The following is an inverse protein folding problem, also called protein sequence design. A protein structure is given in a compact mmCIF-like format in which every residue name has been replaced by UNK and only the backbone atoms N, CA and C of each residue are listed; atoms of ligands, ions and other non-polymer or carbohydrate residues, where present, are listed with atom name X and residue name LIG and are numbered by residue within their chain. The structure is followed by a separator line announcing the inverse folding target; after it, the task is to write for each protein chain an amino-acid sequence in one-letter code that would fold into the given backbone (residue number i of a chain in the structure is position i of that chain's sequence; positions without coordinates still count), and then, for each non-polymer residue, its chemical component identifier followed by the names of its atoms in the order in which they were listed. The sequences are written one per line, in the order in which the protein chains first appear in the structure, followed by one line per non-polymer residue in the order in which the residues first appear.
data_IF_597426938351
#
_entry.id   IF_597426938351
#
_cell.length_a   1.000
_cell.length_b   1.000
_cell.length_c   1.000
_cell.angle_alpha   90.00
_cell.angle_beta   90.00
_cell.angle_gamma   90.00
#
_symmetry.space_group_name_H-M   'P 1'
#
loop_
_entity.id
_entity.type
_entity.pdbx_description
1 polymer ?
#
# COMPACT_ATOMS: atom_id res chain seq x y z
N UNK A 1 26.66 -3.23 -21.57
CA UNK A 1 25.46 -3.83 -20.42
C UNK A 1 25.56 -2.66 -19.67
N UNK A 2 24.06 -1.94 -19.54
CA UNK A 2 23.71 -0.89 -19.26
C UNK A 2 23.39 -1.15 -17.26
N UNK A 3 23.91 -0.30 -16.72
CA UNK A 3 23.60 0.12 -15.42
C UNK A 3 22.04 1.05 -15.29
N UNK A 4 20.88 -0.17 -16.22
CA UNK A 4 19.55 0.62 -16.17
C UNK A 4 18.53 -0.06 -15.26
N UNK A 5 19.13 -0.95 -14.62
CA UNK A 5 18.57 -2.19 -13.57
C UNK A 5 18.60 -2.02 -12.39
N UNK A 6 17.57 -1.56 -11.68
CA UNK A 6 17.39 -1.57 -9.97
C UNK A 6 16.89 -0.45 -9.29
N UNK A 7 16.06 0.56 -9.67
CA UNK A 7 15.24 1.31 -9.04
C UNK A 7 13.78 2.00 -9.39
N UNK A 8 12.93 0.31 -9.18
CA UNK A 8 11.32 0.97 -9.40
C UNK A 8 11.01 2.19 -8.46
N UNK A 9 10.12 3.11 -9.07
CA UNK A 9 9.45 4.21 -8.41
C UNK A 9 8.53 3.52 -6.97
N UNK A 10 8.65 4.45 -6.42
CA UNK A 10 7.24 4.37 -5.81
C UNK A 10 5.98 3.76 -5.99
N UNK A 11 5.88 4.64 -7.28
CA UNK A 11 4.61 4.13 -7.49
C UNK A 11 4.68 2.83 -8.98
N UNK A 12 5.64 2.26 -9.37
CA UNK A 12 5.88 0.96 -9.96
C UNK A 12 5.31 0.00 -8.86
N UNK A 13 5.97 0.25 -7.93
CA UNK A 13 5.59 -0.72 -6.63
C UNK A 13 4.44 -0.73 -6.01
N UNK A 14 3.79 0.40 -5.90
CA UNK A 14 1.98 0.21 -5.23
C UNK A 14 1.22 -0.26 -6.83
N UNK A 15 1.62 -0.13 -8.09
CA UNK A 15 1.15 -0.64 -9.19
C UNK A 15 1.12 -2.00 -9.10
N UNK A 16 2.89 -2.38 -8.83
CA UNK A 16 2.69 -4.07 -9.26
C UNK A 16 2.23 -4.63 -7.67
N UNK A 17 2.00 -3.56 -6.71
CA UNK A 17 1.25 -4.86 -5.49
C UNK A 17 -0.35 -4.61 -5.73
N UNK A 18 -0.66 -3.81 -6.44
CA UNK A 18 -2.48 -3.70 -7.05
C UNK A 18 -2.69 -5.02 -8.36
N UNK A 19 -1.28 -5.19 -8.65
CA UNK A 19 -1.91 -6.20 -9.88
C UNK A 19 -2.11 -7.71 -9.00
N UNK A 20 -1.27 -7.87 -8.47
CA UNK A 20 -1.20 -9.02 -7.32
C UNK A 20 -2.00 -9.27 -5.65
N UNK A 21 -3.29 -8.26 -5.89
CA UNK A 21 -4.18 -7.88 -4.89
C UNK A 21 -3.35 -8.13 -3.89
N UNK A 22 -2.20 -7.18 -3.19
CA UNK A 22 -1.72 -7.23 -2.48
C UNK A 22 -1.65 -5.39 -2.11
N UNK A 23 -1.85 -5.65 -0.99
CA UNK A 23 -2.34 -3.69 0.15
C UNK A 23 -0.68 -3.34 0.13
N UNK A 24 -0.25 -2.59 -0.07
CA UNK A 24 1.03 -1.72 -0.08
C UNK A 24 1.03 -1.01 1.14
N UNK A 25 1.94 -1.44 2.01
CA UNK A 25 2.46 -0.59 3.00
C UNK A 25 3.71 -0.08 2.92
N UNK A 26 3.47 2.00 3.11
CA UNK A 26 4.24 3.39 2.68
C UNK A 26 4.89 3.83 3.63
N UNK A 27 6.14 3.39 4.13
CA UNK A 27 7.12 3.91 4.96
C UNK A 27 7.58 5.38 4.69
N UNK A 28 6.39 5.88 4.24
CA UNK A 28 7.29 7.45 4.04
C UNK A 28 6.69 8.83 5.19
N UNK A 29 7.22 9.59 4.75
CA UNK A 29 6.19 10.83 5.22
C UNK A 29 5.42 11.79 4.84
N UNK A 30 4.43 11.81 4.91
CA UNK A 30 3.16 12.62 4.04
C UNK A 30 3.63 13.35 2.73
N UNK A 31 4.95 13.73 2.36
CA UNK A 31 5.70 14.72 1.17
C UNK A 31 5.63 13.83 -0.26
N UNK A 32 5.15 12.84 -0.37
CA UNK A 32 5.26 12.12 -1.61
C UNK A 32 4.15 12.60 -2.19
N UNK A 33 4.18 12.83 -3.84
CA UNK A 33 3.76 13.26 -4.82
C UNK A 33 2.59 12.03 -5.33
N UNK A 34 2.89 10.87 -4.41
CA UNK A 34 1.84 9.73 -5.23
C UNK A 34 0.76 9.74 -5.03
N UNK A 35 -0.05 9.58 -6.21
CA UNK A 35 -1.42 10.15 -6.18
C UNK A 35 -1.92 8.17 -6.26
N UNK A 36 -2.53 7.76 -5.40
CA UNK A 36 -3.49 6.54 -5.32
C UNK A 36 -4.62 6.45 -5.25
N UNK A 37 -5.53 5.11 -5.43
CA UNK A 37 -7.04 5.50 -4.96
C UNK A 37 -7.27 5.76 -3.25
N UNK A 38 -8.44 6.30 -3.13
CA UNK A 38 -8.35 6.81 -1.37
C UNK A 38 -8.59 5.07 -0.89
N UNK A 39 -8.05 4.89 0.41
CA UNK A 39 -8.11 3.80 0.81
C UNK A 39 -7.29 2.79 0.10
N UNK A 40 -6.45 2.72 -0.22
CA UNK A 40 -5.79 1.32 -1.56
C UNK A 40 -4.59 1.47 -0.94
N UNK A 41 -3.73 2.33 0.21
CA UNK A 41 -2.75 1.37 0.69
C UNK A 41 -2.76 1.77 2.40
N UNK A 42 -1.68 1.42 2.82
CA UNK A 42 -1.40 1.78 4.48
C UNK A 42 -0.26 2.79 4.75
N UNK A 43 -0.74 3.67 5.28
CA UNK A 43 0.16 4.69 5.74
C UNK A 43 1.10 4.84 6.98
N UNK A 44 2.30 4.49 7.38
CA UNK A 44 3.10 4.05 8.09
C UNK A 44 2.93 5.74 8.95
N UNK A 45 2.43 6.77 8.25
CA UNK A 45 2.26 8.38 9.18
C UNK A 45 1.18 8.35 9.93
N UNK A 46 -0.27 7.49 9.56
CA UNK A 46 -1.25 7.40 10.25
C UNK A 46 -1.22 6.53 11.48
N UNK A 47 0.28 6.15 12.05
CA UNK A 47 0.47 5.28 13.57
C UNK A 47 0.93 6.12 14.17
N UNK A 48 0.80 6.28 15.55
CA UNK A 48 1.09 7.24 16.75
C UNK A 48 2.66 5.85 16.87
N UNK A 49 3.58 5.51 16.17
CA UNK A 49 4.64 4.46 16.04
C UNK A 49 4.22 3.17 15.93
N UNK A 50 5.43 2.73 15.77
CA UNK A 50 5.53 1.03 15.08
C UNK A 50 4.58 -0.46 15.74
N UNK A 51 4.52 0.04 16.87
CA UNK A 51 3.63 -0.77 17.69
C UNK A 51 2.36 -0.97 17.42
N UNK A 52 1.50 0.61 17.02
CA UNK A 52 0.41 0.18 16.58
C UNK A 52 0.04 0.04 15.21
N UNK A 53 0.99 0.27 14.14
CA UNK A 53 1.14 -0.49 13.28
C UNK A 53 1.17 -1.90 13.16
N UNK A 54 2.29 -2.40 13.58
CA UNK A 54 2.12 -3.57 13.50
C UNK A 54 1.07 -4.21 14.14
N UNK A 55 0.38 -3.37 15.31
CA UNK A 55 -1.14 -4.59 15.38
C UNK A 55 -1.93 -4.31 14.18
N UNK A 56 -1.85 -2.92 13.65
CA UNK A 56 -3.27 -2.83 12.74
C UNK A 56 -2.54 -3.82 11.61
N UNK A 57 -1.34 -4.29 11.02
CA UNK A 57 -1.24 -5.06 9.77
C UNK A 57 -1.51 -6.78 10.87
N UNK A 58 -1.58 -6.86 11.42
CA UNK A 58 -2.07 -8.02 12.43
C UNK A 58 -3.51 -8.28 12.30
N UNK A 59 -4.39 -7.09 12.14
CA UNK A 59 -5.54 -7.15 12.14
C UNK A 59 -6.11 -7.35 10.57
N UNK A 60 -5.24 -6.47 9.60
CA UNK A 60 -5.69 -6.91 8.56
C UNK A 60 -5.30 -7.88 7.88
N UNK A 61 -4.27 -8.98 7.91
CA UNK A 61 -4.28 -10.16 7.87
C UNK A 61 -5.26 -11.09 8.73
N UNK A 62 -5.62 -10.95 9.53
CA UNK A 62 -6.58 -12.00 10.20
C UNK A 62 -7.94 -11.74 9.85
N UNK A 63 -8.19 -10.49 9.08
CA UNK A 63 -9.77 -9.78 8.73
C UNK A 63 -9.66 -9.62 7.25
N UNK A 64 -10.30 -10.85 6.72
CA UNK A 64 -10.36 -10.77 5.26
C UNK A 64 -11.09 -9.78 4.41
N UNK A 65 -12.21 -9.32 5.22
CA UNK A 65 -13.36 -8.38 4.95
C UNK A 65 -12.61 -7.06 4.94
N UNK A 66 -11.80 -6.53 5.92
CA UNK A 66 -10.62 -5.84 6.19
C UNK A 66 -9.71 -4.98 5.01
N UNK A 67 -9.22 -6.31 4.49
CA UNK A 67 -8.06 -6.83 3.52
C UNK A 67 -8.76 -5.93 2.67
N UNK A 68 -10.03 -7.20 1.84
CA UNK A 68 -10.89 -6.56 0.37
C UNK A 68 -11.23 -5.40 0.41
N UNK A 69 -11.60 -4.24 1.63
CA UNK A 69 -11.97 -3.08 1.83
C UNK A 69 -10.95 -2.18 1.11
N UNK A 70 -9.50 -2.49 1.19
CA UNK A 70 -8.39 -1.98 0.21
C UNK A 70 -8.46 -2.36 -1.33
N UNK A 71 -8.97 -3.13 -1.75
CA UNK A 71 -8.99 -3.68 -2.93
C UNK A 71 -10.69 -3.09 -4.03
N UNK A 72 -11.72 -2.48 -2.71
CA UNK A 72 -12.84 -2.36 -3.32
C UNK A 72 -12.72 -1.46 -4.31
N UNK A 73 -12.08 -0.47 -4.90
CA UNK A 73 -11.97 0.61 -5.74
C UNK A 73 -11.85 -0.02 -6.93
N UNK A 74 -10.98 -1.50 -7.41
CA UNK A 74 -10.63 -2.35 -8.56
C UNK A 74 -12.07 -2.80 -9.05
N UNK A 75 -13.42 -2.73 -8.19
CA UNK A 75 -14.14 -3.13 -8.45
C UNK A 75 -15.10 -1.89 -8.92
N UNK A 76 -15.33 -0.63 -8.24
CA UNK A 76 -15.17 0.68 -9.24
C UNK A 76 -14.80 1.01 -10.28
N UNK A 77 -13.68 0.28 -10.36
CA UNK A 77 -12.97 0.67 -12.29
C UNK A 77 -13.34 0.20 -12.76
N UNK A 78 -13.69 -1.30 -13.43
CA UNK A 78 -14.25 -2.30 -13.95
C UNK A 78 -15.75 -1.94 -14.27
#
# INVERSE_FOLDING_TARGET
MGLNDCFHSPYELIYDAFEFDVVPVLLASHHETVSYPWLSVVHSVEFDGLGNMVAYLRFLESSPVAYENYLAWKEAAS
#
